data_IF_731452512727
#
_entry.id   IF_731452512727
#
_cell.length_a   1.000
_cell.length_b   1.000
_cell.length_c   1.000
_cell.angle_alpha   90.00
_cell.angle_beta   90.00
_cell.angle_gamma   90.00
#
_symmetry.space_group_name_H-M   'P 1'
#
loop_
_entity.id
_entity.type
_entity.pdbx_description
1 polymer ?
#
# COMPACT_ATOMS: atom_id res chain seq x y z
N UNK A 1 -6.53 -45.66 13.31
CA UNK A 1 -5.88 -45.15 12.13
C UNK A 1 -7.30 -44.86 10.99
N UNK A 2 -7.63 -43.44 11.34
CA UNK A 2 -8.71 -43.17 10.37
C UNK A 2 -8.35 -42.54 8.97
N UNK A 3 -8.43 -43.46 8.03
CA UNK A 3 -8.56 -43.48 6.80
C UNK A 3 -9.01 -41.63 6.30
N UNK A 4 -8.13 -40.48 5.86
CA UNK A 4 -8.57 -39.23 5.09
C UNK A 4 -7.96 -39.36 3.63
N UNK A 5 -9.51 -39.88 3.38
CA UNK A 5 -9.53 -40.19 1.87
C UNK A 5 -8.88 -38.78 1.34
N UNK A 6 -8.02 -38.69 0.27
CA UNK A 6 -7.50 -37.58 -0.12
C UNK A 6 -8.42 -37.69 -1.45
N UNK A 7 -9.39 -36.60 -1.50
CA UNK A 7 -9.67 -36.17 -2.74
C UNK A 7 -9.19 -35.24 -3.21
N UNK A 8 -8.76 -35.52 -4.67
CA UNK A 8 -7.64 -34.21 -5.25
C UNK A 8 -8.26 -33.07 -5.16
N UNK A 9 -7.62 -31.98 -4.41
CA UNK A 9 -7.44 -30.74 -4.39
C UNK A 9 -7.81 -29.90 -5.69
N UNK A 10 -8.35 -30.02 -6.36
CA UNK A 10 -8.89 -29.29 -7.56
C UNK A 10 -8.38 -27.69 -7.05
N UNK A 11 -7.53 -26.93 -7.44
CA UNK A 11 -6.84 -25.78 -7.80
C UNK A 11 -7.77 -24.89 -8.54
N UNK A 12 -8.88 -24.57 -7.44
CA UNK A 12 -9.98 -24.14 -8.50
C UNK A 12 -9.15 -22.82 -9.03
N UNK A 13 -9.06 -22.44 -10.24
CA UNK A 13 -8.57 -21.45 -10.77
C UNK A 13 -9.90 -19.94 -10.02
N UNK A 14 -9.59 -19.41 -8.93
CA UNK A 14 -10.40 -18.45 -8.68
C UNK A 14 -10.84 -17.11 -9.71
N UNK A 15 -11.55 -17.52 -10.28
CA UNK A 15 -11.79 -16.42 -11.11
C UNK A 15 -12.32 -15.37 -10.46
N UNK A 16 -11.81 -13.92 -10.59
CA UNK A 16 -12.77 -12.64 -10.41
C UNK A 16 -14.39 -12.27 -10.16
N UNK A 17 -15.13 -13.49 -10.75
CA UNK A 17 -16.27 -14.24 -10.47
C UNK A 17 -16.66 -14.69 -9.54
N UNK A 18 -16.37 -15.40 -9.03
CA UNK A 18 -15.58 -16.44 -7.68
C UNK A 18 -15.96 -15.40 -6.66
N UNK A 19 -14.47 -14.57 -6.65
CA UNK A 19 -14.38 -13.32 -5.53
C UNK A 19 -15.65 -12.28 -5.22
N UNK A 20 -16.35 -11.82 -6.84
CA UNK A 20 -17.33 -11.26 -6.55
C UNK A 20 -18.74 -11.75 -5.87
N UNK A 21 -18.55 -13.04 -6.88
CA UNK A 21 -20.05 -13.86 -5.32
C UNK A 21 -20.32 -14.10 -4.44
N UNK A 22 -18.98 -14.00 -3.71
CA UNK A 22 -18.81 -14.24 -2.19
C UNK A 22 -19.34 -12.70 -1.54
N UNK A 23 -19.63 -11.73 -1.97
CA UNK A 23 -19.91 -10.49 -1.50
C UNK A 23 -21.27 -10.33 -2.33
N UNK A 24 -22.57 -10.92 -1.73
CA UNK A 24 -23.03 -10.54 -2.42
C UNK A 24 -24.22 -9.36 -1.59
N UNK A 25 -23.45 -8.75 -0.60
CA UNK A 25 -23.93 -7.60 -0.02
C UNK A 25 -23.30 -6.35 -0.83
N UNK A 26 -24.05 -5.09 -1.22
CA UNK A 26 -23.44 -4.06 -1.51
C UNK A 26 -22.70 -3.23 -1.49
N UNK A 27 -21.62 -3.89 -0.48
CA UNK A 27 -20.23 -3.25 0.39
C UNK A 27 -19.51 -3.94 1.13
N UNK A 28 -18.64 -3.51 0.81
CA UNK A 28 -17.33 -4.37 1.10
C UNK A 28 -15.99 -4.01 2.53
N UNK A 29 -15.93 -4.51 3.29
CA UNK A 29 -15.17 -3.69 3.93
C UNK A 29 -13.78 -4.40 4.04
N UNK A 30 -12.79 -3.43 3.59
CA UNK A 30 -11.27 -3.94 3.57
C UNK A 30 -10.29 -3.65 4.43
N UNK A 31 -10.53 -4.69 5.60
CA UNK A 31 -9.14 -4.85 6.63
C UNK A 31 -7.98 -5.39 6.59
N UNK A 32 -6.70 -5.09 7.63
CA UNK A 32 -6.06 -5.68 7.70
C UNK A 32 -5.58 -6.48 8.67
N UNK A 33 -4.65 -7.51 8.71
CA UNK A 33 -4.05 -7.60 10.05
C UNK A 33 -2.93 -7.03 10.72
N UNK A 34 -2.08 -6.12 9.51
CA UNK A 34 -1.17 -4.95 10.13
C UNK A 34 -1.11 -3.57 9.62
N UNK A 35 -0.35 -2.89 9.29
CA UNK A 35 0.22 -2.12 8.67
C UNK A 35 0.83 -2.51 7.33
N UNK A 36 0.27 -1.70 6.45
CA UNK A 36 1.53 -2.04 4.67
C UNK A 36 1.09 -3.38 4.49
N UNK A 37 -0.05 -4.27 5.07
CA UNK A 37 -0.65 -5.70 4.27
C UNK A 37 -0.89 -5.54 3.00
N UNK A 38 -1.45 -4.23 2.60
CA UNK A 38 -1.56 -4.30 1.35
C UNK A 38 -3.29 -3.97 1.08
N UNK A 39 -3.68 -3.32 2.07
CA UNK A 39 -5.25 -2.93 1.89
C UNK A 39 -5.39 -2.04 0.43
N UNK A 40 -5.05 -1.20 0.53
CA UNK A 40 -5.25 -0.25 -1.12
C UNK A 40 -4.53 -0.48 -2.10
N UNK A 41 -3.39 -1.73 -2.31
CA UNK A 41 -3.66 -2.47 -3.40
C UNK A 41 -4.75 -3.19 -3.60
N UNK A 42 -5.41 -3.76 -2.52
CA UNK A 42 -6.39 -4.78 -2.86
C UNK A 42 -7.80 -4.38 -3.25
N UNK A 43 -8.04 -2.94 -2.45
CA UNK A 43 -9.08 -1.61 -2.94
C UNK A 43 -8.98 -1.38 -3.99
N UNK A 44 -8.07 -0.81 -4.78
CA UNK A 44 -7.60 -0.59 -6.01
C UNK A 44 -7.83 -1.40 -6.59
N UNK A 45 -7.98 -3.27 -6.58
CA UNK A 45 -8.06 -3.94 -7.57
C UNK A 45 -9.56 -4.63 -7.67
N UNK A 46 -10.21 -4.41 -6.24
CA UNK A 46 -11.78 -4.53 -5.87
C UNK A 46 -12.39 -3.17 -6.66
N UNK A 47 -11.78 -2.31 -6.92
CA UNK A 47 -12.62 -0.82 -7.57
C UNK A 47 -12.59 -1.08 -8.95
N UNK A 48 -11.47 -1.77 -9.38
CA UNK A 48 -11.21 -2.38 -10.75
C UNK A 48 -12.06 -3.59 -11.58
N UNK A 49 -11.98 -4.48 -10.37
CA UNK A 49 -13.07 -5.64 -10.93
C UNK A 49 -14.63 -5.29 -10.55
N UNK A 50 -14.82 -4.30 -9.67
CA UNK A 50 -15.99 -4.16 -9.51
C UNK A 50 -16.39 -3.42 -10.71
N UNK A 51 -16.06 -2.30 -10.66
CA UNK A 51 -16.42 -1.68 -12.19
C UNK A 51 -16.71 -2.20 -13.45
N UNK A 52 -16.30 -3.74 -13.29
CA UNK A 52 -16.60 -4.50 -14.61
C UNK A 52 -17.84 -4.70 -14.79
N UNK A 53 -18.42 -4.93 -13.13
CA UNK A 53 -19.93 -5.51 -12.78
C UNK A 53 -20.84 -4.72 -12.43
N UNK A 54 -20.65 -3.51 -11.60
CA UNK A 54 -21.44 -2.06 -11.46
C UNK A 54 -21.42 -1.03 -12.02
N UNK A 55 -22.09 -0.27 -12.43
CA UNK A 55 -22.25 0.72 -13.02
C UNK A 55 -21.64 1.56 -11.82
N UNK A 56 -22.47 2.11 -11.12
CA UNK A 56 -21.90 3.09 -10.18
C UNK A 56 -20.61 2.21 -8.92
N UNK A 57 -19.42 2.64 -8.50
CA UNK A 57 -18.77 1.80 -7.74
C UNK A 57 -17.96 2.86 -6.60
N UNK A 58 -17.98 3.39 -4.95
CA UNK A 58 -17.85 4.11 -4.65
C UNK A 58 -16.60 3.37 -3.86
N UNK A 59 -16.33 4.58 -2.93
CA UNK A 59 -14.95 4.71 -2.28
C UNK A 59 -14.84 5.22 -0.77
N UNK A 60 -14.82 4.53 0.53
CA UNK A 60 -14.45 5.32 1.74
C UNK A 60 -13.29 4.45 2.41
N UNK A 61 -12.94 5.82 2.70
CA UNK A 61 -11.58 5.63 4.32
C UNK A 61 -12.28 6.08 4.98
N UNK A 62 -12.85 5.61 6.29
CA UNK A 62 -13.91 6.11 6.98
C UNK A 62 -13.04 6.92 7.81
N UNK A 63 -11.98 6.51 8.49
CA UNK A 63 -10.76 7.00 9.04
C UNK A 63 -9.45 7.21 9.01
N UNK A 64 -9.45 8.64 8.39
CA UNK A 64 -7.86 8.45 7.76
C UNK A 64 -6.17 9.35 8.63
N UNK A 65 -5.88 8.16 9.18
CA UNK A 65 -4.72 8.53 9.71
C UNK A 65 -3.43 9.31 8.96
N UNK A 66 -3.54 9.09 7.55
CA UNK A 66 -2.37 9.96 7.13
C UNK A 66 -2.80 10.83 6.03
N UNK A 67 -3.10 12.30 6.51
CA UNK A 67 -3.41 14.01 6.37
C UNK A 67 -2.49 13.36 4.76
N UNK A 68 -3.43 14.51 3.54
CA UNK A 68 -2.30 15.10 2.71
C UNK A 68 -3.16 16.24 1.93
N UNK A 69 -2.63 17.30 1.04
CA UNK A 69 -3.63 17.67 0.38
C UNK A 69 -3.51 17.28 -1.10
N UNK A 70 -4.70 16.74 -1.62
CA UNK A 70 -5.36 16.35 -2.86
C UNK A 70 -4.79 17.71 -3.73
N UNK A 71 -5.58 17.22 -5.02
CA UNK A 71 -4.98 18.33 -6.32
C UNK A 71 -6.30 19.12 -6.07
N UNK A 72 -7.04 19.22 -5.92
CA UNK A 72 -8.67 20.26 -5.53
C UNK A 72 -7.81 21.09 -4.00
N UNK A 73 -6.58 20.80 -3.57
CA UNK A 73 -6.63 21.91 -2.09
C UNK A 73 -7.40 21.04 -1.13
N UNK A 74 -7.88 20.27 -0.79
CA UNK A 74 -8.40 19.45 -0.08
C UNK A 74 -7.86 18.69 1.11
N UNK A 75 -7.71 18.81 2.37
CA UNK A 75 -7.33 18.05 3.04
C UNK A 75 -8.40 16.47 3.12
N UNK A 76 -7.23 15.07 2.80
CA UNK A 76 -7.94 13.95 2.71
C UNK A 76 -6.87 13.59 3.51
N UNK A 77 -7.28 12.06 3.58
CA UNK A 77 -6.37 10.70 4.01
C UNK A 77 -5.62 10.62 2.61
N UNK A 78 -4.55 9.90 2.60
CA UNK A 78 -3.88 10.28 1.49
C UNK A 78 -4.13 8.57 0.68
N UNK A 79 -5.07 7.62 1.01
CA UNK A 79 -5.34 6.64 0.41
C UNK A 79 -7.01 6.87 -0.22
N UNK A 80 -7.92 7.61 0.30
CA UNK A 80 -9.10 8.51 0.01
C UNK A 80 -8.14 9.42 -1.73
N UNK A 81 -7.59 10.05 -1.78
CA UNK A 81 -6.80 10.86 -2.49
C UNK A 81 -6.67 10.27 -3.48
N UNK A 82 -5.48 9.29 -3.54
CA UNK A 82 -5.05 7.97 -4.65
C UNK A 82 -6.65 7.70 -5.21
N UNK A 83 -7.08 7.15 -4.50
CA UNK A 83 -8.63 6.52 -4.88
C UNK A 83 -9.47 7.43 -6.02
N UNK A 84 -9.40 8.69 -5.45
CA UNK A 84 -10.02 9.39 -6.32
C UNK A 84 -9.05 10.00 -7.36
N UNK A 85 -8.19 10.13 -7.48
CA UNK A 85 -7.28 10.60 -8.37
C UNK A 85 -7.26 9.48 -9.37
N UNK A 86 -7.62 8.08 -9.00
CA UNK A 86 -7.28 6.78 -10.00
C UNK A 86 -8.44 6.28 -10.68
N UNK A 87 -9.36 7.23 -10.36
CA UNK A 87 -10.80 6.42 -10.82
C UNK A 87 -11.56 7.68 -11.46
N UNK A 88 -11.04 8.76 -11.01
CA UNK A 88 -12.35 9.87 -10.99
C UNK A 88 -13.35 10.22 -10.51
N UNK A 89 -12.78 10.11 -9.10
CA UNK A 89 -13.81 10.41 -7.65
C UNK A 89 -13.20 11.47 -7.09
N UNK A 90 -13.09 12.71 -7.82
CA UNK A 90 -12.99 13.83 -7.08
C UNK A 90 -13.91 14.44 -6.40
N UNK A 91 -15.27 13.97 -6.96
CA UNK A 91 -16.21 15.04 -6.39
C UNK A 91 -17.33 15.07 -5.53
N UNK A 92 -16.48 13.35 -4.88
CA UNK A 92 -16.74 12.53 -3.92
C UNK A 92 -15.70 12.89 -3.00
N UNK A 93 -14.69 13.39 -2.84
CA UNK A 93 -13.84 13.13 -2.16
C UNK A 93 -13.81 13.73 -0.61
N UNK A 94 -14.99 14.77 -0.11
CA UNK A 94 -15.59 14.86 0.82
C UNK A 94 -16.01 14.03 1.84
N UNK A 95 -16.81 13.24 0.99
CA UNK A 95 -17.65 11.82 1.70
C UNK A 95 -16.43 10.83 1.53
N UNK A 96 -15.55 10.60 0.23
CA UNK A 96 -14.42 9.54 0.76
C UNK A 96 -13.65 9.41 1.63
N UNK A 97 -13.16 11.03 2.68
CA UNK A 97 -12.74 11.34 3.48
C UNK A 97 -13.18 11.65 4.47
N UNK A 98 -14.79 11.14 5.34
CA UNK A 98 -15.27 12.52 6.00
C UNK A 98 -14.45 12.70 7.45
N UNK A 99 -13.30 11.91 8.05
CA UNK A 99 -12.55 12.01 8.96
C UNK A 99 -10.94 11.86 8.46
N UNK A 100 -10.67 13.25 8.80
CA UNK A 100 -8.98 12.47 8.87
C UNK A 100 -8.49 13.05 10.14
N UNK A 101 -7.51 12.54 10.81
CA UNK A 101 -6.75 12.66 11.81
C UNK A 101 -5.54 13.45 11.85
N UNK A 102 -5.07 14.91 12.26
CA UNK A 102 -4.12 15.33 12.46
C UNK A 102 -3.40 15.26 13.73
N UNK A 103 -2.08 15.75 13.58
CA UNK A 103 -1.20 15.48 14.74
C UNK A 103 -2.23 16.45 16.13
N UNK A 104 -2.01 15.39 17.23
CA UNK A 104 -2.60 16.09 18.52
C UNK A 104 -4.09 15.87 18.53
N UNK A 105 -4.82 15.53 17.49
CA UNK A 105 -6.40 14.94 17.83
C UNK A 105 -6.69 13.88 18.06
N UNK A 106 -5.73 12.94 18.53
CA UNK A 106 -5.85 11.92 19.66
C UNK A 106 -5.64 12.50 21.19
N UNK A 107 -4.95 13.78 21.47
CA UNK A 107 -4.86 14.32 22.43
C UNK A 107 -5.98 15.17 22.93
N UNK A 108 -6.58 15.62 22.18
CA UNK A 108 -7.89 16.16 22.06
C UNK A 108 -8.86 15.62 22.40
N UNK A 109 -8.99 14.31 21.68
CA UNK A 109 -10.08 13.24 21.95
C UNK A 109 -9.77 12.91 23.14
N UNK A 110 -9.07 12.39 24.06
CA UNK A 110 -8.64 12.11 25.27
C UNK A 110 -9.21 12.93 26.20
N UNK A 111 -9.10 14.51 26.13
CA UNK A 111 -9.09 15.49 26.42
C UNK A 111 -10.98 15.56 27.00
N UNK A 112 -11.60 15.27 25.56
CA UNK A 112 -13.06 15.50 25.85
C UNK A 112 -13.12 16.84 24.49
N UNK A 113 -12.22 17.24 23.81
CA UNK A 113 -12.15 18.14 23.05
C UNK A 113 -12.57 18.18 21.90
N UNK A 114 -12.80 16.71 21.38
CA UNK A 114 -13.25 16.10 20.12
C UNK A 114 -13.92 15.33 20.79
N UNK A 115 -15.12 14.77 20.26
CA UNK A 115 -16.07 14.07 20.48
C UNK A 115 -16.13 12.72 19.26
N UNK A 116 -15.96 11.65 20.10
CA UNK A 116 -16.16 10.24 18.83
C UNK A 116 -17.20 10.42 18.78
N UNK A 117 -18.81 10.40 19.06
CA UNK A 117 -20.23 10.30 18.31
C UNK A 117 -19.66 11.52 17.86
N UNK A 118 -19.62 12.66 17.52
CA UNK A 118 -19.75 13.21 16.09
C UNK A 118 -18.81 12.74 15.15
N UNK A 119 -17.38 12.06 15.33
CA UNK A 119 -16.98 11.26 14.40
C UNK A 119 -17.68 10.20 13.85
N UNK A 120 -18.80 9.99 14.16
CA UNK A 120 -19.00 8.66 14.46
C UNK A 120 -20.44 8.88 13.58
N UNK A 121 -21.03 9.97 13.80
CA UNK A 121 -22.05 10.74 12.77
C UNK A 121 -21.35 11.38 11.62
N UNK A 122 -20.27 11.87 11.43
CA UNK A 122 -20.21 12.04 10.23
C UNK A 122 -19.91 10.58 9.38
N UNK A 123 -19.00 9.69 9.91
CA UNK A 123 -18.93 8.73 9.08
C UNK A 123 -20.03 7.96 8.49
N UNK A 124 -20.72 7.71 9.59
CA UNK A 124 -22.34 7.32 9.06
C UNK A 124 -22.79 7.95 8.05
N UNK A 125 -23.36 9.29 7.88
CA UNK A 125 -23.59 10.47 6.96
C UNK A 125 -23.09 10.63 5.87
N UNK A 126 -21.66 10.18 5.42
CA UNK A 126 -20.92 9.86 4.46
C UNK A 126 -21.19 8.60 4.06
N UNK A 127 -21.15 7.84 4.52
CA UNK A 127 -21.41 6.43 4.42
C UNK A 127 -22.96 6.16 3.44
N UNK A 128 -24.06 6.40 4.15
CA UNK A 128 -25.28 6.64 3.61
C UNK A 128 -25.44 7.60 2.51
N UNK A 129 -24.84 7.86 2.28
CA UNK A 129 -24.54 9.71 0.84
C UNK A 129 -24.05 8.32 -0.14
N UNK A 130 -22.61 7.89 0.08
CA UNK A 130 -22.06 6.93 -0.89
C UNK A 130 -22.72 5.89 -1.18
N UNK A 131 -23.72 5.19 -0.40
CA UNK A 131 -24.69 3.83 -0.76
C UNK A 131 -25.40 4.37 -1.75
N UNK A 132 -26.44 5.45 -0.91
CA UNK A 132 -27.33 6.11 -1.96
C UNK A 132 -27.21 6.50 -3.55
N UNK A 133 -25.29 6.48 -3.64
CA UNK A 133 -25.07 7.37 -4.61
C UNK A 133 -24.17 5.97 -5.70
N UNK A 134 -24.05 4.94 -4.91
CA UNK A 134 -23.72 4.25 -5.83
C UNK A 134 -24.20 1.92 -5.61
N UNK A 135 -23.67 1.85 -6.57
CA UNK A 135 -24.40 0.13 -6.87
C UNK A 135 -23.63 -0.95 -5.95
N UNK A 136 -22.37 -0.41 -5.78
CA UNK A 136 -21.27 -1.19 -4.65
C UNK A 136 -20.37 0.11 -4.02
N UNK A 137 -20.07 -0.43 -2.83
CA UNK A 137 -18.98 0.47 -2.12
C UNK A 137 -17.86 -0.18 -1.06
N UNK A 138 -16.69 0.37 -1.69
CA UNK A 138 -15.52 -0.41 -0.79
C UNK A 138 -15.33 0.66 0.16
N UNK A 139 -15.12 0.00 0.89
CA UNK A 139 -14.93 0.86 2.98
C UNK A 139 -13.42 0.24 3.01
N UNK A 140 -12.64 0.80 3.11
CA UNK A 140 -11.23 0.64 3.90
C UNK A 140 -10.97 1.17 4.90
N UNK A 141 -10.46 0.40 5.90
CA UNK A 141 -10.06 0.22 7.46
C UNK A 141 -8.59 0.94 7.30
N UNK A 142 -8.36 1.53 8.34
CA UNK A 142 -7.59 2.41 8.49
C UNK A 142 -6.25 0.59 9.52
N UNK A 143 -4.53 1.17 9.11
CA UNK A 143 -4.12 -0.15 9.94
C UNK A 143 -4.27 -1.23 10.42
N UNK A 144 -4.55 -1.68 11.64
CA UNK A 144 -5.09 -2.96 11.90
C UNK A 144 -5.98 -2.80 12.47
N UNK A 145 -6.97 -3.77 12.75
CA UNK A 145 -8.65 -4.31 12.79
C UNK A 145 -8.79 -2.85 13.96
N UNK A 146 -7.87 -3.15 15.56
CA UNK A 146 -8.23 -2.23 16.75
C UNK A 146 -7.85 -0.90 16.27
N UNK A 147 -7.07 -0.12 14.84
CA UNK A 147 -7.13 1.42 15.18
C UNK A 147 -8.08 2.45 14.74
N UNK A 148 -8.09 3.18 15.57
CA UNK A 148 -9.64 3.80 16.21
C UNK A 148 -10.23 2.81 17.67
N UNK A 149 -9.98 3.01 17.95
CA UNK A 149 -10.01 2.36 19.34
C UNK A 149 -10.30 3.16 20.31
N UNK A 150 -8.91 4.34 20.07
CA UNK A 150 -8.76 5.33 21.10
C UNK A 150 -9.77 6.57 20.88
N UNK A 151 -10.82 6.43 19.99
CA UNK A 151 -11.79 7.30 19.73
C UNK A 151 -13.09 6.38 20.22
N UNK A 152 -13.22 5.40 19.73
CA UNK A 152 -14.54 4.27 20.10
C UNK A 152 -14.63 3.77 19.07
N UNK A 153 -14.11 3.78 17.94
CA UNK A 153 -14.03 3.67 16.66
C UNK A 153 -12.87 2.63 16.06
N UNK A 154 -13.11 1.35 16.37
CA UNK A 154 -12.03 0.36 15.91
C UNK A 154 -12.63 -0.02 14.49
N UNK A 155 -11.67 -0.45 13.55
CA UNK A 155 -12.29 -0.92 11.97
C UNK A 155 -13.28 -2.26 12.41
N UNK A 156 -13.21 -3.03 13.53
CA UNK A 156 -13.81 -3.73 13.69
C UNK A 156 -15.43 -2.97 14.18
N UNK A 157 -15.69 -2.29 14.82
CA UNK A 157 -17.08 -1.64 15.26
C UNK A 157 -17.29 -0.83 14.35
N UNK A 158 -16.86 0.19 13.31
CA UNK A 158 -17.22 0.08 12.17
C UNK A 158 -17.65 -0.64 11.07
N UNK A 159 -16.86 -1.56 10.77
CA UNK A 159 -17.50 -2.62 9.94
C UNK A 159 -18.84 -3.81 10.51
N UNK A 160 -18.79 -3.69 11.70
CA UNK A 160 -20.33 -4.34 12.44
C UNK A 160 -21.51 -2.55 12.08
N UNK A 161 -21.08 -1.14 12.07
CA UNK A 161 -22.20 -0.26 12.81
C UNK A 161 -22.69 0.18 10.89
N UNK A 162 -21.76 -0.58 9.78
CA UNK A 162 -22.13 -0.40 8.26
C UNK A 162 -23.00 -1.46 7.93
N UNK A 163 -22.50 -2.81 9.00
CA UNK A 163 -23.07 -4.02 8.40
C UNK A 163 -22.72 -4.33 7.17
N UNK A 164 -21.05 -4.33 6.97
CA UNK A 164 -20.50 -4.86 5.84
C UNK A 164 -19.37 -6.06 6.23
N UNK A 165 -19.45 -7.22 5.39
CA UNK A 165 -19.16 -8.10 5.73
C UNK A 165 -17.13 -7.64 5.51
N UNK A 166 -16.75 -8.24 6.15
CA UNK A 166 -15.43 -8.12 5.98
C UNK A 166 -14.56 -8.88 4.90
N UNK A 167 -13.71 -8.17 4.19
CA UNK A 167 -12.60 -9.10 3.63
C UNK A 167 -11.12 -8.99 4.69
N UNK A 168 -10.93 -9.93 5.40
CA UNK A 168 -9.60 -9.34 5.82
C UNK A 168 -7.76 -9.91 5.16
N UNK A 169 -7.50 -8.99 4.99
CA UNK A 169 -5.99 -8.81 4.02
C UNK A 169 -4.92 -9.11 5.04
N UNK A 170 -4.37 -10.56 4.90
CA UNK A 170 -3.13 -10.62 6.06
C UNK A 170 -1.63 -10.60 4.82
N UNK A 171 -0.84 -10.53 5.57
CA UNK A 171 0.80 -10.68 5.11
C UNK A 171 1.00 -12.24 4.02
N UNK A 172 2.08 -12.44 3.69
CA UNK A 172 2.86 -13.51 3.49
C UNK A 172 3.34 -14.64 4.79
N UNK A 173 3.14 -15.87 4.20
CA UNK A 173 3.62 -16.85 5.17
C UNK A 173 2.23 -17.38 6.00
N UNK A 174 2.48 -18.69 6.78
CA UNK A 174 1.84 -19.62 7.12
C UNK A 174 1.84 -19.08 8.37
N UNK A 175 2.13 -19.49 9.27
CA UNK A 175 2.76 -19.43 10.68
C UNK A 175 2.45 -18.25 11.35
N UNK A 176 3.13 -17.07 11.23
CA UNK A 176 2.51 -15.46 11.05
C UNK A 176 1.51 -15.03 10.78
N UNK A 177 1.12 -15.53 9.33
CA UNK A 177 -0.78 -15.15 8.91
C UNK A 177 -1.77 -15.93 9.98
N UNK A 178 -1.35 -16.85 10.26
CA UNK A 178 -2.32 -17.74 11.22
C UNK A 178 -2.47 -17.08 12.71
N UNK A 179 -1.39 -16.86 13.32
CA UNK A 179 -1.31 -15.90 14.25
C UNK A 179 -1.86 -14.50 14.02
N UNK A 180 -1.73 -13.66 13.32
CA UNK A 180 -2.61 -12.51 13.07
C UNK A 180 -3.56 -12.31 12.58
N UNK A 181 -4.34 -13.54 12.07
CA UNK A 181 -5.39 -13.53 12.19
C UNK A 181 -6.39 -13.79 12.61
N UNK A 182 -6.16 -14.92 13.43
CA UNK A 182 -6.24 -14.78 15.45
C UNK A 182 -6.96 -13.99 16.04
N UNK A 183 -5.41 -12.95 16.24
CA UNK A 183 -5.80 -11.88 16.82
C UNK A 183 -6.87 -11.09 16.54
N UNK A 184 -6.28 -10.49 15.20
CA UNK A 184 -7.73 -9.48 14.97
C UNK A 184 -8.69 -10.12 14.84
N UNK A 185 -9.30 -10.93 14.49
CA UNK A 185 -10.51 -11.57 14.48
C UNK A 185 -11.04 -11.90 15.48
N UNK A 186 -10.10 -11.32 17.09
CA UNK A 186 -10.67 -11.53 18.80
C UNK A 186 -11.70 -10.33 18.48
N UNK A 187 -11.44 -9.91 18.01
CA UNK A 187 -11.82 -8.04 18.39
C UNK A 187 -13.04 -8.24 16.84
N UNK A 188 -13.11 -8.75 16.07
CA UNK A 188 -14.02 -8.60 14.89
C UNK A 188 -15.33 -9.76 15.75
N UNK A 189 -14.68 -10.70 15.96
CA UNK A 189 -15.47 -11.65 17.17
C UNK A 189 -16.58 -10.58 18.09
N UNK A 190 -15.21 -10.24 19.12
CA UNK A 190 -16.27 -9.20 20.39
C UNK A 190 -16.91 -8.02 19.64
N UNK A 191 -16.65 -7.41 18.71
CA UNK A 191 -17.84 -6.28 17.87
C UNK A 191 -19.06 -6.83 17.35
N UNK A 192 -19.19 -8.83 16.80
CA UNK A 192 -19.99 -9.26 16.05
C UNK A 192 -20.09 -8.60 14.43
N UNK A 193 -18.53 -8.44 13.91
CA UNK A 193 -18.33 -7.92 12.68
C UNK A 193 -18.10 -9.05 12.29
N UNK A 194 -18.91 -9.50 11.11
CA UNK A 194 -19.27 -10.64 9.89
C UNK A 194 -17.46 -10.88 9.33
N UNK A 195 -16.33 -11.77 9.15
CA UNK A 195 -15.37 -11.56 8.52
C UNK A 195 -15.60 -12.91 7.71
N UNK A 196 -15.77 -12.91 6.62
CA UNK A 196 -16.19 -13.69 5.13
C UNK A 196 -15.44 -14.05 4.52
N UNK A 197 -13.96 -13.57 4.12
CA UNK A 197 -13.10 -13.97 3.61
C UNK A 197 -11.29 -13.65 3.72
N UNK A 198 -10.56 -14.27 4.21
CA UNK A 198 -9.34 -13.92 3.97
C UNK A 198 -8.82 -13.84 2.76
N UNK A 199 -7.48 -12.75 2.46
CA UNK A 199 -6.79 -12.72 1.01
C UNK A 199 -5.13 -12.54 1.87
N UNK A 200 -4.58 -13.70 1.29
CA UNK A 200 -2.85 -13.45 1.75
C UNK A 200 -2.37 -12.21 0.78
N UNK A 201 -1.61 -11.89 1.15
CA UNK A 201 -0.70 -10.79 0.30
C UNK A 201 0.81 -11.20 0.50
N UNK A 202 1.57 -10.84 -0.38
CA UNK A 202 2.77 -10.26 -0.68
C UNK A 202 3.29 -12.39 -0.44
N UNK A 203 2.71 -13.40 -0.84
CA UNK A 203 2.95 -14.74 -1.13
C UNK A 203 4.53 -14.46 -2.29
N UNK A 204 5.15 -15.12 -1.49
CA UNK A 204 6.32 -15.82 -2.49
C UNK A 204 6.10 -16.38 -3.59
N UNK A 205 6.24 -16.24 -4.65
CA UNK A 205 5.85 -17.59 -5.88
C UNK A 205 5.75 -18.56 -5.72
N UNK A 206 6.82 -19.11 -5.55
CA UNK A 206 7.14 -20.42 -5.21
C UNK A 206 6.39 -20.98 -4.39
N UNK A 207 6.47 -20.30 -3.39
CA UNK A 207 5.53 -21.24 -2.16
C UNK A 207 4.07 -20.77 -2.31
N UNK A 208 3.27 -20.06 -3.11
CA UNK A 208 2.23 -19.79 -3.37
C UNK A 208 1.24 -20.83 -2.62
N UNK A 209 1.08 -22.08 -3.81
CA UNK A 209 0.51 -23.30 -3.66
C UNK A 209 0.56 -23.72 -2.22
N UNK A 210 1.69 -24.12 -1.90
CA UNK A 210 1.86 -24.37 -0.09
C UNK A 210 1.14 -23.60 0.65
N UNK A 211 1.73 -22.35 0.31
CA UNK A 211 1.52 -21.42 1.87
C UNK A 211 -0.47 -21.32 1.52
N UNK A 212 -1.19 -21.06 0.28
CA UNK A 212 -2.46 -21.22 -0.06
C UNK A 212 -3.10 -22.30 0.73
N UNK A 213 -2.49 -23.61 0.14
CA UNK A 213 -3.26 -25.09 1.35
C UNK A 213 -3.04 -24.80 2.79
N UNK A 214 -2.05 -24.58 3.35
CA UNK A 214 -1.95 -24.46 4.48
C UNK A 214 -2.75 -24.02 5.09
N UNK A 215 -3.18 -22.56 4.45
CA UNK A 215 -4.06 -21.72 5.34
C UNK A 215 -5.23 -22.22 5.24
N UNK A 216 -5.52 -22.47 4.15
CA UNK A 216 -7.18 -23.38 3.90
C UNK A 216 -7.36 -24.57 5.15
N UNK A 217 -6.36 -25.20 5.53
CA UNK A 217 -5.86 -26.32 6.64
C UNK A 217 -6.06 -25.43 7.49
N UNK A 218 -5.56 -24.47 8.08
CA UNK A 218 -5.34 -23.83 9.20
C UNK A 218 -7.13 -23.16 9.80
N UNK A 219 -7.55 -22.99 8.68
CA UNK A 219 -8.64 -22.22 8.79
C UNK A 219 -10.01 -23.22 8.27
N UNK A 220 -9.90 -24.69 8.41
CA UNK A 220 -10.62 -25.17 7.54
C UNK A 220 -12.03 -25.37 8.55
N UNK A 221 -12.07 -24.86 9.99
CA UNK A 221 -13.16 -24.38 10.84
C UNK A 221 -14.19 -23.73 11.18
N UNK A 222 -13.05 -22.67 10.14
CA UNK A 222 -13.67 -21.24 10.73
C UNK A 222 -14.71 -20.83 10.10
N UNK A 223 -15.39 -19.87 9.89
CA UNK A 223 -16.96 -20.01 8.63
C UNK A 223 -16.57 -18.84 7.80
N UNK A 224 -15.42 -18.31 7.73
CA UNK A 224 -14.46 -17.78 6.51
C UNK A 224 -13.85 -18.52 5.43
N UNK A 225 -13.63 -18.24 4.68
CA UNK A 225 -12.56 -19.18 3.26
C UNK A 225 -11.45 -18.07 3.22
N UNK A 226 -10.46 -18.71 3.36
CA UNK A 226 -9.67 -18.20 2.25
C UNK A 226 -9.50 -18.13 0.83
N UNK A 227 -9.97 -16.84 0.18
CA UNK A 227 -10.40 -16.70 -1.35
C UNK A 227 -8.97 -16.43 -2.01
N UNK A 228 -7.35 -17.03 -1.75
CA UNK A 228 -6.59 -16.74 -2.67
C UNK A 228 -5.44 -15.94 -1.81
N UNK A 229 -4.76 -15.34 -2.94
CA UNK A 229 -3.64 -14.20 -2.52
C UNK A 229 -3.43 -13.84 -3.69
N UNK A 230 -2.42 -12.55 -3.35
CA UNK A 230 -1.42 -12.01 -4.04
C UNK A 230 0.18 -12.67 -3.75
N UNK A 231 1.04 -12.60 -5.17
CA UNK A 231 2.51 -13.23 -4.96
C UNK A 231 3.07 -11.22 -4.49
N UNK A 232 4.01 -11.22 -3.82
CA UNK A 232 5.18 -10.38 -3.68
C UNK A 232 5.96 -9.97 -4.70
N UNK A 233 5.39 -9.06 -4.86
CA UNK A 233 5.85 -7.71 -6.09
C UNK A 233 6.84 -6.78 -5.82
N UNK A 234 7.46 -6.95 -5.96
CA UNK A 234 8.82 -6.07 -5.42
C UNK A 234 8.51 -4.33 -6.13
N UNK A 235 7.93 -4.24 -6.97
CA UNK A 235 7.76 -2.92 -7.55
C UNK A 235 6.98 -2.11 -7.07
N UNK A 236 6.03 -3.24 -6.54
CA UNK A 236 4.75 -2.41 -5.34
C UNK A 236 5.48 -1.93 -3.99
N UNK A 237 6.51 -2.73 -3.35
CA UNK A 237 7.30 -2.15 -2.06
C UNK A 237 8.45 -1.10 -2.42
N UNK A 238 8.99 -0.94 -3.62
CA UNK A 238 10.53 -0.26 -3.93
C UNK A 238 9.83 1.31 -3.88
N UNK A 239 10.90 2.44 -4.00
CA UNK A 239 10.33 3.85 -3.61
C UNK A 239 10.86 4.28 -5.14
N UNK A 240 9.99 5.29 -5.09
CA UNK A 240 10.44 6.22 -6.87
C UNK A 240 11.48 7.04 -6.26
N UNK A 241 12.35 7.50 -6.64
CA UNK A 241 13.20 8.80 -6.88
C UNK A 241 12.51 9.81 -6.05
N UNK A 242 11.31 10.53 -6.30
CA UNK A 242 10.65 11.54 -6.45
C UNK A 242 10.19 11.06 -4.71
N UNK A 243 9.93 10.31 -4.35
CA UNK A 243 9.53 9.40 -2.79
C UNK A 243 11.00 9.52 -1.82
N UNK A 244 12.05 9.02 -2.75
CA UNK A 244 13.49 9.38 -2.08
C UNK A 244 13.81 10.76 -1.63
N UNK A 245 13.65 11.72 -2.42
CA UNK A 245 13.40 12.70 -2.49
C UNK A 245 13.18 13.67 -1.83
N UNK A 246 11.40 13.28 -1.31
CA UNK A 246 10.71 13.95 -0.44
C UNK A 246 11.28 13.35 0.75
N UNK A 247 11.45 12.16 1.38
CA UNK A 247 11.99 11.36 2.59
C UNK A 247 13.15 12.51 3.05
N UNK A 248 14.09 12.65 2.12
CA UNK A 248 15.26 12.71 2.43
C UNK A 248 15.31 14.46 2.64
N UNK A 249 14.34 15.09 2.32
CA UNK A 249 13.95 16.85 1.88
C UNK A 249 15.10 17.25 1.14
N UNK A 250 16.03 16.81 0.32
CA UNK A 250 16.40 17.41 -1.10
C UNK A 250 16.13 17.52 -2.02
N UNK A 251 16.44 17.65 -3.00
CA UNK A 251 15.83 18.70 -4.41
C UNK A 251 16.46 17.61 -5.18
N UNK A 252 15.45 16.38 -6.19
CA UNK A 252 15.98 15.70 -7.17
C UNK A 252 16.19 17.16 -8.41
N UNK A 253 17.49 16.47 -8.85
CA UNK A 253 18.11 17.11 -10.36
C UNK A 253 17.97 16.29 -11.81
N UNK A 254 17.48 16.59 -12.47
CA UNK A 254 16.99 15.81 -13.47
C UNK A 254 15.76 15.43 -14.53
N UNK A 255 15.52 15.23 -15.41
CA UNK A 255 14.30 15.49 -16.06
C UNK A 255 12.89 14.84 -15.01
N UNK A 256 11.95 15.46 -15.27
CA UNK A 256 11.29 15.36 -14.82
C UNK A 256 10.08 14.06 -14.78
N UNK A 257 10.41 13.35 -15.60
CA UNK A 257 10.28 11.87 -15.86
C UNK A 257 11.04 11.41 -15.15
N UNK A 258 12.47 10.86 -14.89
CA UNK A 258 13.35 10.49 -13.93
C UNK A 258 12.47 10.46 -12.42
N UNK A 259 11.39 10.85 -12.47
CA UNK A 259 11.47 11.58 -10.63
C UNK A 259 10.39 9.94 -10.52
N UNK A 260 9.62 9.37 -11.68
CA UNK A 260 8.76 8.57 -11.42
C UNK A 260 9.68 7.20 -11.45
N UNK A 261 10.99 7.14 -11.73
CA UNK A 261 11.73 5.93 -11.64
C UNK A 261 11.93 5.00 -10.31
N UNK A 262 11.95 3.69 -10.44
CA UNK A 262 11.85 3.13 -9.28
C UNK A 262 13.24 2.72 -8.92
N UNK A 263 13.65 2.67 -7.38
CA UNK A 263 14.62 2.09 -7.22
C UNK A 263 14.92 0.55 -6.43
N UNK A 264 15.30 -0.16 -7.35
CA UNK A 264 15.17 -1.50 -6.84
C UNK A 264 16.35 -1.94 -6.07
N UNK A 265 17.39 -1.33 -6.57
CA UNK A 265 18.66 -1.63 -4.98
C UNK A 265 19.20 -0.04 -5.00
N UNK A 266 20.04 -0.46 -3.59
CA UNK A 266 20.55 1.05 -3.00
C UNK A 266 22.07 0.55 -2.71
N UNK A 267 22.86 1.09 -3.35
CA UNK A 267 24.73 0.52 -2.89
C UNK A 267 25.21 2.17 -3.17
N UNK A 268 26.40 1.82 -2.17
CA UNK A 268 27.44 2.55 -1.77
C UNK A 268 28.35 2.72 -2.69
N UNK A 269 29.50 3.39 -3.42
CA UNK A 269 30.31 3.72 -4.10
C UNK A 269 32.06 3.93 -3.35
N UNK A 270 32.10 2.94 -2.26
CA UNK A 270 32.44 3.40 -1.23
C UNK A 270 34.23 2.06 -1.96
N UNK A 271 34.23 1.61 -3.16
CA UNK A 271 34.85 0.85 -3.68
C UNK A 271 36.06 1.51 -4.76
N UNK A 272 36.78 0.79 -5.40
CA UNK A 272 36.91 1.66 -6.51
C UNK A 272 36.37 1.69 -8.25
N UNK A 273 36.40 2.90 -8.98
CA UNK A 273 35.93 3.16 -9.77
C UNK A 273 35.47 1.62 -10.59
N UNK A 274 36.03 1.21 -11.04
CA UNK A 274 35.83 -0.14 -11.44
C UNK A 274 35.38 -1.38 -10.93
N UNK A 275 35.66 -1.48 -9.49
CA UNK A 275 34.91 -2.37 -8.98
C UNK A 275 33.49 -2.00 -8.31
N UNK A 276 32.77 -0.93 -8.40
CA UNK A 276 31.95 -0.27 -8.35
C UNK A 276 30.71 -0.43 -9.64
N UNK A 277 31.73 -0.33 -10.69
CA UNK A 277 31.03 -0.33 -11.86
C UNK A 277 30.38 -1.81 -12.44
N UNK A 278 31.64 -3.10 -12.21
CA UNK A 278 31.38 -4.25 -12.34
C UNK A 278 30.36 -4.56 -11.53
N UNK A 279 29.80 -3.97 -10.15
CA UNK A 279 28.72 -4.49 -9.75
C UNK A 279 27.84 -3.96 -9.37
N UNK A 280 26.93 -3.13 -10.79
CA UNK A 280 25.86 -2.39 -10.82
C UNK A 280 24.94 -3.35 -10.89
N UNK A 281 23.67 -3.18 -10.25
CA UNK A 281 22.39 -3.88 -10.46
C UNK A 281 21.28 -3.03 -11.28
N UNK A 282 20.57 -3.95 -11.56
CA UNK A 282 19.54 -3.17 -12.22
C UNK A 282 18.61 -1.82 -11.00
N UNK A 283 18.71 -0.85 -11.59
CA UNK A 283 17.71 -0.06 -11.34
C UNK A 283 18.45 0.56 -9.72
N UNK A 284 19.59 0.66 -9.80
CA UNK A 284 20.41 1.14 -8.74
C UNK A 284 20.39 2.55 -8.46
N UNK A 285 20.41 2.79 -7.15
CA UNK A 285 20.80 4.17 -6.44
C UNK A 285 21.92 4.30 -5.79
N UNK A 286 22.84 4.65 -6.67
CA UNK A 286 24.35 5.10 -6.06
C UNK A 286 24.26 5.86 -4.76
N UNK A 287 24.61 5.78 -3.77
CA UNK A 287 25.11 6.72 -3.04
C UNK A 287 27.32 6.95 -3.04
N UNK A 288 27.09 8.14 -3.59
CA UNK A 288 28.56 8.28 -3.72
C UNK A 288 28.93 9.62 -2.94
N UNK A 289 30.07 10.19 -2.11
CA UNK A 289 30.28 11.34 -2.07
C UNK A 289 31.14 11.92 -2.81
N UNK A 290 30.32 13.01 -2.00
CA UNK A 290 31.02 15.03 -3.24
C UNK A 290 32.49 14.51 -3.32
N UNK A 291 33.38 14.17 -2.72
CA UNK A 291 34.86 13.76 -2.90
C UNK A 291 35.41 12.90 -4.01
N UNK A 292 34.47 11.89 -4.44
CA UNK A 292 34.77 10.90 -5.74
C UNK A 292 34.27 11.38 -6.74
N UNK A 293 35.33 12.76 -7.52
CA UNK A 293 34.72 12.99 -8.75
C UNK A 293 35.28 12.00 -9.75
N UNK A 294 36.03 10.94 -9.39
CA UNK A 294 36.36 10.27 -10.63
C UNK A 294 35.39 9.23 -10.78
N UNK A 295 35.00 8.79 -9.76
CA UNK A 295 33.14 8.05 -9.71
C UNK A 295 32.07 8.80 -10.20
N UNK A 296 31.95 9.57 -9.91
CA UNK A 296 30.62 10.41 -10.43
C UNK A 296 31.02 11.04 -12.10
N UNK A 297 31.59 11.00 -12.54
CA UNK A 297 32.01 11.66 -13.46
C UNK A 297 32.36 10.03 -14.32
N UNK A 298 32.66 8.89 -14.35
CA UNK A 298 32.25 7.74 -14.74
C UNK A 298 30.86 7.33 -14.85
N UNK A 299 30.17 7.37 -13.43
CA UNK A 299 28.91 7.26 -13.67
C UNK A 299 28.06 7.96 -14.44
N UNK A 300 28.48 9.15 -14.65
CA UNK A 300 27.83 10.33 -15.57
C UNK A 300 27.65 9.71 -17.25
N UNK A 301 28.88 9.15 -17.49
CA UNK A 301 29.29 9.08 -18.75
C UNK A 301 28.50 7.58 -19.03
N UNK A 302 28.86 6.50 -18.17
CA UNK A 302 28.05 5.48 -18.51
C UNK A 302 26.76 5.23 -18.65
N UNK A 303 25.92 5.98 -17.57
CA UNK A 303 24.29 6.28 -17.80
C UNK A 303 23.98 6.66 -19.23
N UNK A 304 24.92 7.35 -20.28
CA UNK A 304 24.60 7.81 -21.81
C UNK A 304 24.79 6.52 -22.57
N UNK A 305 25.74 5.55 -21.61
CA UNK A 305 25.64 4.00 -22.61
C UNK A 305 24.33 2.84 -22.94
N UNK A 306 23.82 2.65 -23.60
CA UNK A 306 22.59 1.45 -23.71
C UNK A 306 22.33 0.66 -23.08
N UNK A 307 23.71 -0.23 -22.81
CA UNK A 307 23.87 -1.34 -22.08
C UNK A 307 23.94 -0.97 -20.16
N UNK A 308 24.56 -0.01 -20.12
CA UNK A 308 24.53 0.62 -18.26
C UNK A 308 23.40 1.34 -17.94
N UNK A 309 22.37 1.93 -18.98
CA UNK A 309 21.31 2.80 -18.80
C UNK A 309 20.28 2.61 -17.44
N UNK A 310 20.36 1.28 -17.99
CA UNK A 310 18.89 0.44 -16.73
C UNK A 310 19.39 -0.16 -15.91
N UNK A 311 21.01 0.22 -15.35
CA UNK A 311 21.54 -0.51 -14.18
C UNK A 311 21.27 0.88 -13.37
N UNK A 312 21.24 2.34 -13.72
CA UNK A 312 21.59 3.28 -12.39
C UNK A 312 20.02 4.16 -12.80
N UNK A 313 19.42 4.38 -11.48
CA UNK A 313 17.75 4.77 -11.32
C UNK A 313 18.92 6.24 -11.09
N UNK A 314 19.62 6.66 -10.36
CA UNK A 314 20.38 8.09 -10.03
C UNK A 314 21.43 7.94 -8.90
N UNK A 315 21.97 9.02 -8.41
CA UNK A 315 22.51 9.27 -7.66
C UNK A 315 22.47 9.94 -6.36
N UNK A 316 22.61 9.56 -5.18
CA UNK A 316 22.65 10.43 -3.57
C UNK A 316 24.08 10.76 -3.31
N UNK A 317 24.30 12.33 -3.09
CA UNK A 317 25.52 12.65 -3.51
C UNK A 317 25.46 13.52 -2.17
N UNK A 318 25.95 12.66 -0.80
CA UNK A 318 26.18 13.35 0.65
C UNK A 318 27.61 14.03 0.41
N UNK A 319 27.71 14.78 1.36
CA UNK A 319 28.99 15.61 1.45
C UNK A 319 29.04 17.15 1.60
N UNK A 320 29.58 17.32 2.42
CA UNK A 320 30.17 19.24 2.92
C UNK A 320 31.18 19.89 1.95
N UNK A 321 31.40 18.62 1.27
CA UNK A 321 32.55 19.29 0.05
C UNK A 321 31.39 19.81 -1.17
N UNK A 322 32.00 20.72 -1.91
CA UNK A 322 31.17 21.13 -2.86
C UNK A 322 31.81 20.40 -3.82
N UNK A 323 30.93 19.77 -4.86
CA UNK A 323 31.58 18.83 -6.34
C UNK A 323 32.08 19.87 -7.34
N UNK A 324 33.17 19.29 -7.53
CA UNK A 324 33.87 20.64 -8.40
C UNK A 324 32.94 20.49 -9.64
N UNK A 325 33.86 22.04 -9.92
CA UNK A 325 32.57 22.78 -11.37
C UNK A 325 32.93 22.16 -12.43
N UNK A 326 33.56 21.13 -12.74
CA UNK A 326 33.51 20.42 -14.04
C UNK A 326 32.74 19.13 -13.83
N UNK A 327 33.32 18.44 -13.04
CA UNK A 327 31.89 17.46 -12.33
C UNK A 327 31.00 17.44 -12.56
N UNK A 328 30.48 18.72 -11.83
CA UNK A 328 29.09 19.20 -11.72
C UNK A 328 28.13 19.43 -13.14
N UNK A 329 29.15 20.13 -14.36
CA UNK A 329 28.76 20.59 -15.56
C UNK A 329 28.96 19.24 -16.52
N UNK A 330 29.50 17.57 -15.86
CA UNK A 330 29.29 17.08 -16.23
C UNK A 330 28.02 16.01 -16.12
N UNK A 331 27.31 15.97 -15.19
CA UNK A 331 26.36 15.26 -14.03
C UNK A 331 24.99 16.09 -14.87
N UNK A 332 24.94 17.25 -14.85
CA UNK A 332 23.95 18.04 -15.57
C UNK A 332 23.80 17.86 -16.97
N UNK A 333 24.61 17.82 -17.90
CA UNK A 333 24.83 16.93 -19.22
C UNK A 333 24.48 15.99 -19.45
N UNK A 334 24.89 14.64 -18.38
CA UNK A 334 24.67 13.72 -18.50
C UNK A 334 23.07 13.05 -18.43
N UNK A 335 22.40 13.82 -17.73
CA UNK A 335 20.79 13.73 -17.89
C UNK A 335 20.47 12.86 -16.95
N UNK A 336 21.28 11.93 -15.73
CA UNK A 336 21.94 11.03 -14.85
C UNK A 336 21.06 12.00 -13.33
N UNK A 337 19.63 11.18 -13.21
CA UNK A 337 19.03 11.94 -11.74
C UNK A 337 20.19 11.76 -10.84
N UNK A 338 20.28 12.91 -10.46
CA UNK A 338 20.74 13.29 -8.26
C UNK A 338 20.34 13.89 -7.46
N UNK A 339 20.34 13.63 -6.35
CA UNK A 339 20.22 14.25 -5.07
C UNK A 339 21.55 14.52 -4.18
N UNK A 340 21.39 16.13 -3.37
CA UNK A 340 22.65 16.88 -3.01
C UNK A 340 21.88 17.34 -1.82
#
# INVERSE_FOLDING_TARGET
MARINHEPFLATRYTPRLFMEYFMARKVFVAATGQNSGKTTTSVSLMYMARKKYQRVGYIKPLGPKPTVASNGMVADKDAALMAEVFGLEDDLALMSPVVLLPGDTQKILDGKLSGEDLERKIMAAIDELERKNDFLIIEGAGHTGVGSVIGLSNARIARLVKASVLLVTGGGIGNVVDAAYMNMALFRQEAAEVRAVLANKIIPDKREKVLQYLALAFAREPFKVIGGFNYQPILANPTLRRISQVLDVELQGSPESAGQIVHHVQIGAASTQRVTEMLQESSLLIVTSSRDELLVTLANIYNIPEYHHLLAGLLIPGVAQVSSITQKILDRSGIPYMR
#
